data_IF_538725765133
#
_entry.id   IF_538725765133
#
_cell.length_a   1.000
_cell.length_b   1.000
_cell.length_c   1.000
_cell.angle_alpha   90.00
_cell.angle_beta   90.00
_cell.angle_gamma   90.00
#
_symmetry.space_group_name_H-M   'P 1'
#
loop_
_entity.id
_entity.type
_entity.pdbx_description
1 polymer ?
#
# COMPACT_ATOMS: atom_id res chain seq x y z
N UNK A 1 10.72 27.61 -94.99
CA UNK A 1 9.56 26.65 -94.45
C UNK A 1 9.79 25.82 -93.91
N UNK A 2 9.78 26.11 -92.36
CA UNK A 2 9.16 25.08 -91.23
C UNK A 2 9.07 25.08 -89.97
N UNK A 3 7.79 26.11 -90.04
CA UNK A 3 6.67 26.16 -88.51
C UNK A 3 6.15 24.83 -88.40
N UNK A 4 6.92 23.74 -87.60
CA UNK A 4 6.62 23.15 -86.63
C UNK A 4 5.75 23.79 -85.41
N UNK A 5 4.64 23.50 -84.90
CA UNK A 5 3.78 24.17 -83.88
C UNK A 5 4.27 23.72 -82.47
N UNK A 6 5.61 24.59 -81.82
CA UNK A 6 5.31 24.54 -80.70
C UNK A 6 4.26 23.73 -79.74
N UNK A 7 4.50 22.66 -79.68
CA UNK A 7 3.15 21.62 -78.82
C UNK A 7 3.67 21.78 -77.09
N UNK A 8 2.29 22.68 -76.76
CA UNK A 8 2.01 23.52 -75.64
C UNK A 8 2.59 22.57 -74.34
N UNK A 9 3.93 21.93 -74.43
CA UNK A 9 3.98 20.99 -72.93
C UNK A 9 3.49 21.42 -71.81
N UNK A 10 3.01 20.95 -70.77
CA UNK A 10 3.12 21.18 -69.42
C UNK A 10 4.34 21.35 -68.64
N UNK A 11 5.12 22.42 -68.22
CA UNK A 11 6.58 22.58 -67.41
C UNK A 11 6.45 21.40 -66.43
N UNK A 12 7.40 20.58 -66.67
CA UNK A 12 8.31 19.91 -65.81
C UNK A 12 8.09 20.07 -64.26
N UNK A 13 8.45 21.23 -63.92
CA UNK A 13 8.17 21.79 -62.73
C UNK A 13 6.60 21.18 -61.86
N UNK A 14 5.57 21.91 -62.64
CA UNK A 14 4.04 21.90 -62.44
C UNK A 14 3.97 19.88 -62.17
N UNK A 15 4.60 19.08 -62.74
CA UNK A 15 4.00 17.70 -62.86
C UNK A 15 4.88 17.40 -61.07
N UNK A 16 5.86 17.77 -61.06
CA UNK A 16 7.04 17.25 -59.48
C UNK A 16 6.04 18.35 -58.55
N UNK A 17 5.46 19.99 -58.56
CA UNK A 17 4.76 20.15 -57.57
C UNK A 17 3.27 19.16 -57.40
N UNK A 18 2.52 19.01 -58.94
CA UNK A 18 1.12 17.84 -58.86
C UNK A 18 2.09 16.95 -57.38
N UNK A 19 2.24 15.87 -57.86
CA UNK A 19 3.52 14.86 -57.10
C UNK A 19 3.44 15.26 -55.46
N UNK A 20 4.43 15.94 -55.31
CA UNK A 20 4.03 16.48 -53.48
C UNK A 20 2.60 17.17 -53.12
N UNK A 21 2.06 17.29 -53.81
CA UNK A 21 0.83 17.94 -53.17
C UNK A 21 0.34 16.52 -52.95
N UNK A 22 -0.09 15.61 -54.21
CA UNK A 22 -0.83 14.30 -53.82
C UNK A 22 -0.13 13.14 -53.00
N UNK A 23 1.37 13.27 -52.89
CA UNK A 23 1.91 12.67 -51.44
C UNK A 23 1.31 13.38 -50.21
N UNK A 24 1.52 14.94 -50.15
CA UNK A 24 0.56 15.41 -48.95
C UNK A 24 -0.94 14.79 -48.17
N UNK A 25 -1.46 14.67 -49.28
CA UNK A 25 -3.17 14.70 -49.48
C UNK A 25 -3.00 13.31 -48.83
N UNK A 26 -2.52 12.35 -49.59
CA UNK A 26 -2.71 10.40 -49.38
C UNK A 26 -1.82 10.64 -47.77
N UNK A 27 -1.28 11.15 -47.60
CA UNK A 27 -0.71 11.47 -46.27
C UNK A 27 -1.42 11.41 -45.21
N UNK A 28 -2.61 12.78 -45.32
CA UNK A 28 -3.40 13.19 -44.76
C UNK A 28 -4.55 12.36 -45.02
N UNK A 29 -4.39 11.73 -45.54
CA UNK A 29 -5.86 10.76 -45.43
C UNK A 29 -5.47 9.04 -44.74
N UNK A 30 -4.50 9.15 -44.61
CA UNK A 30 -3.52 7.96 -44.01
C UNK A 30 -3.87 8.47 -42.52
N UNK A 31 -3.75 9.73 -42.36
CA UNK A 31 -3.47 9.83 -40.73
C UNK A 31 -5.03 9.96 -39.81
N UNK A 32 -6.09 10.59 -40.67
CA UNK A 32 -7.41 10.28 -41.26
C UNK A 32 -8.22 8.81 -40.73
N UNK A 33 -7.46 7.94 -41.25
CA UNK A 33 -7.65 6.60 -41.14
C UNK A 33 -7.15 5.92 -40.00
N UNK A 34 -6.32 6.55 -39.39
CA UNK A 34 -5.34 6.28 -38.14
C UNK A 34 -6.44 6.90 -36.43
N UNK A 35 -7.26 7.79 -37.24
CA UNK A 35 -7.63 8.37 -36.22
C UNK A 35 -9.13 8.32 -35.55
N UNK A 36 -9.80 7.49 -36.45
CA UNK A 36 -10.83 6.98 -36.40
C UNK A 36 -11.53 5.84 -35.51
N UNK A 37 -9.88 4.68 -35.24
CA UNK A 37 -9.78 3.69 -34.19
C UNK A 37 -9.89 4.42 -32.68
N UNK A 38 -11.10 4.69 -31.94
CA UNK A 38 -11.55 4.96 -30.72
C UNK A 38 -12.68 4.41 -30.73
N UNK A 39 -13.08 3.03 -30.98
CA UNK A 39 -14.00 2.23 -30.54
C UNK A 39 -13.71 1.90 -28.67
N UNK A 40 -14.38 2.49 -28.00
CA UNK A 40 -14.02 2.55 -26.86
C UNK A 40 -15.12 0.97 -26.55
N UNK A 41 -15.31 0.54 -27.51
CA UNK A 41 -16.41 -0.97 -27.42
C UNK A 41 -14.51 -1.55 -27.53
N UNK A 42 -14.48 -1.58 -28.22
CA UNK A 42 -12.99 -2.36 -28.64
C UNK A 42 -12.22 -2.44 -28.46
N UNK A 43 -11.54 -1.23 -27.49
CA UNK A 43 -10.60 -1.13 -26.02
C UNK A 43 -11.18 -1.32 -24.94
N UNK A 44 -12.14 -1.43 -24.60
CA UNK A 44 -13.51 -2.20 -23.18
C UNK A 44 -13.14 -3.88 -23.68
N UNK A 45 -13.50 -4.25 -24.81
CA UNK A 45 -13.10 -5.60 -25.22
C UNK A 45 -11.80 -5.97 -25.23
N UNK A 46 -10.99 -5.87 -25.32
CA UNK A 46 -9.57 -5.76 -24.96
C UNK A 46 -9.09 -6.03 -23.50
N UNK A 47 -9.64 -4.74 -22.63
CA UNK A 47 -9.23 -4.33 -21.04
C UNK A 47 -10.21 -5.92 -20.77
N UNK A 48 -11.49 -6.16 -21.24
CA UNK A 48 -12.30 -6.70 -20.52
C UNK A 48 -11.75 -8.38 -20.82
N UNK A 49 -11.38 -8.81 -22.11
CA UNK A 49 -10.78 -9.96 -22.12
C UNK A 49 -9.21 -9.97 -21.31
N UNK A 50 -8.65 -9.06 -21.17
CA UNK A 50 -7.07 -9.11 -20.43
C UNK A 50 -7.35 -9.18 -19.09
N UNK A 51 -8.75 -8.52 -18.50
CA UNK A 51 -9.15 -8.53 -17.00
C UNK A 51 -9.57 -10.34 -16.72
N UNK A 52 -10.80 -10.95 -17.74
CA UNK A 52 -10.71 -11.57 -17.31
C UNK A 52 -10.06 -12.85 -17.42
N UNK A 53 -8.65 -13.11 -18.05
CA UNK A 53 -7.27 -13.40 -17.76
C UNK A 53 -6.83 -13.70 -16.31
N UNK A 54 -6.48 -12.52 -16.32
CA UNK A 54 -5.75 -11.82 -15.03
C UNK A 54 -6.62 -11.41 -13.97
N UNK A 55 -7.81 -11.66 -13.95
CA UNK A 55 -8.57 -11.54 -12.97
C UNK A 55 -8.64 -10.10 -12.22
N UNK A 56 -10.21 -9.63 -11.44
CA UNK A 56 -10.21 -8.28 -10.89
C UNK A 56 -9.85 -7.99 -9.50
N UNK A 57 -8.63 -8.22 -9.51
CA UNK A 57 -8.05 -7.81 -8.76
C UNK A 57 -7.01 -6.44 -8.64
N UNK A 58 -7.25 -5.26 -9.10
CA UNK A 58 -7.09 -4.09 -8.85
C UNK A 58 -7.89 -3.11 -9.27
N UNK A 59 -8.11 -2.26 -7.83
CA UNK A 59 -8.88 -0.91 -7.62
C UNK A 59 -9.53 -0.38 -8.98
N UNK A 60 -10.47 -0.19 -7.96
CA UNK A 60 -11.96 0.77 -8.79
C UNK A 60 -11.50 2.20 -8.85
N UNK A 61 -10.37 2.50 -8.73
CA UNK A 61 -9.70 3.56 -9.03
C UNK A 61 -8.84 3.85 -9.90
N UNK A 62 -9.10 2.85 -11.32
CA UNK A 62 -8.74 3.28 -12.50
C UNK A 62 -9.32 3.86 -13.61
N UNK A 63 -10.52 4.38 -13.28
CA UNK A 63 -11.98 4.47 -14.07
C UNK A 63 -12.16 6.42 -14.29
N UNK A 64 -11.50 7.26 -13.67
CA UNK A 64 -11.38 8.29 -13.57
C UNK A 64 -10.56 9.19 -14.96
N UNK A 65 -10.88 9.77 -15.73
CA UNK A 65 -10.48 10.22 -16.70
C UNK A 65 -9.71 11.62 -16.63
N UNK A 66 -8.88 11.61 -16.13
CA UNK A 66 -7.08 12.50 -15.17
C UNK A 66 -6.34 12.22 -15.69
N UNK A 67 -5.28 13.50 -15.62
CA UNK A 67 -3.92 13.42 -15.79
C UNK A 67 -3.35 13.27 -14.34
N UNK A 68 -3.26 11.89 -13.83
CA UNK A 68 -2.39 11.57 -12.74
C UNK A 68 -1.44 10.67 -13.07
N UNK A 69 0.46 11.24 -13.13
CA UNK A 69 1.01 10.73 -13.12
C UNK A 69 1.13 9.23 -11.72
N UNK A 70 1.39 8.23 -12.71
CA UNK A 70 0.97 7.06 -11.21
C UNK A 70 2.66 7.13 -10.46
N UNK A 71 2.75 7.76 -9.44
CA UNK A 71 3.55 7.05 -8.58
C UNK A 71 4.23 5.58 -8.59
N UNK A 72 5.05 5.43 -9.21
CA UNK A 72 5.73 4.11 -8.95
C UNK A 72 6.01 3.75 -7.94
N UNK A 73 4.99 2.93 -6.65
CA UNK A 73 5.17 2.45 -5.58
C UNK A 73 5.01 0.58 -5.88
N UNK A 74 5.94 0.27 -6.55
CA UNK A 74 6.09 -1.49 -6.46
C UNK A 74 5.55 -2.35 -4.91
N UNK A 75 4.25 -1.63 -4.97
CA UNK A 75 3.92 -2.68 -3.62
C UNK A 75 2.34 -3.33 -4.26
N UNK A 76 2.45 -4.39 -5.29
CA UNK A 76 1.09 -5.14 -5.76
C UNK A 76 1.15 -6.10 -4.56
N UNK A 77 -0.21 -5.76 -3.68
CA UNK A 77 -0.27 -7.29 -2.78
C UNK A 77 -0.82 -8.23 -3.89
N UNK A 78 0.25 -9.30 -3.75
CA UNK A 78 -0.62 -10.74 -4.65
C UNK A 78 -1.90 -10.80 -3.79
N UNK A 79 -3.39 -10.72 -3.93
CA UNK A 79 -4.12 -11.22 -3.70
C UNK A 79 -4.20 -12.76 -3.87
N UNK A 80 -3.65 -13.49 -2.60
CA UNK A 80 -3.76 -14.99 -2.81
C UNK A 80 -4.90 -15.44 -2.38
N UNK A 81 -5.97 -15.41 -3.39
CA UNK A 81 -6.84 -15.97 -4.32
C UNK A 81 -6.69 -17.47 -4.65
N UNK A 82 -5.41 -17.91 -4.82
CA UNK A 82 -5.20 -19.56 -4.44
C UNK A 82 -4.90 -19.34 -3.45
N UNK A 83 -5.85 -20.18 -2.85
CA UNK A 83 -5.50 -21.40 -1.46
C UNK A 83 -4.21 -22.35 -1.43
N UNK A 84 -3.25 -21.24 -1.12
CA UNK A 84 -1.67 -21.73 -0.65
C UNK A 84 -2.12 -23.11 0.19
N UNK A 85 -2.09 -24.08 -0.76
CA UNK A 85 -1.21 -25.62 -0.37
C UNK A 85 -0.01 -24.97 0.77
N UNK A 86 -0.24 -25.17 2.11
CA UNK A 86 1.28 -25.10 2.82
C UNK A 86 1.72 -26.20 2.20
N UNK A 87 3.09 -26.16 1.77
CA UNK A 87 3.77 -26.63 1.51
C UNK A 87 4.44 -26.92 3.10
N UNK A 88 4.27 -28.02 3.07
CA UNK A 88 4.64 -28.07 4.93
C UNK A 88 6.09 -28.30 4.77
N UNK A 89 6.71 -27.26 5.57
CA UNK A 89 7.59 -27.09 5.70
C UNK A 89 8.45 -27.69 7.21
N UNK A 90 7.25 -29.05 7.77
CA UNK A 90 7.87 -29.61 8.88
C UNK A 90 8.50 -30.83 8.21
N UNK A 91 8.48 -31.36 6.46
CA UNK A 91 9.17 -32.08 5.87
C UNK A 91 10.70 -31.85 5.15
N UNK A 92 11.05 -30.30 5.29
CA UNK A 92 11.79 -29.56 4.65
C UNK A 92 13.11 -29.26 5.19
N UNK A 93 13.80 -30.32 5.75
CA UNK A 93 15.29 -30.28 6.24
C UNK A 93 15.47 -31.55 6.54
N UNK A 94 16.75 -31.76 5.47
CA UNK A 94 17.52 -33.01 5.97
C UNK A 94 18.07 -33.02 7.80
N UNK A 95 18.27 -34.85 8.06
CA UNK A 95 18.15 -34.86 9.31
C UNK A 95 19.42 -33.83 10.05
N UNK A 96 20.40 -33.55 8.82
CA UNK A 96 21.75 -32.83 10.00
C UNK A 96 20.85 -31.29 10.79
N UNK A 97 21.04 -31.90 11.76
CA UNK A 97 20.49 -30.34 12.26
C UNK A 97 21.63 -29.33 12.41
N UNK A 98 21.55 -27.81 11.76
CA UNK A 98 22.40 -27.09 11.66
C UNK A 98 23.44 -26.85 12.89
N UNK A 99 25.09 -26.30 12.42
CA UNK A 99 25.93 -26.19 13.62
C UNK A 99 25.22 -25.25 14.23
N UNK A 100 24.61 -24.97 15.31
CA UNK A 100 24.62 -23.74 16.35
C UNK A 100 25.84 -23.21 16.93
N UNK A 101 26.05 -22.29 16.73
CA UNK A 101 27.16 -21.71 17.45
C UNK A 101 27.40 -21.68 18.78
N UNK A 102 27.85 -21.45 20.25
CA UNK A 102 27.80 -20.86 20.89
C UNK A 102 27.23 -20.28 22.14
N UNK A 103 27.16 -19.12 21.01
CA UNK A 103 26.11 -17.83 21.10
C UNK A 103 25.06 -17.50 19.59
N UNK A 104 23.63 -17.95 20.28
CA UNK A 104 22.77 -17.30 19.01
C UNK A 104 22.01 -16.00 19.58
N UNK A 105 23.20 -14.86 19.61
CA UNK A 105 22.68 -14.05 19.94
C UNK A 105 21.83 -12.86 18.44
N UNK A 106 21.23 -13.83 17.44
CA UNK A 106 20.83 -13.21 16.37
C UNK A 106 19.53 -12.57 17.02
N UNK A 107 19.81 -11.27 17.37
CA UNK A 107 18.39 -10.20 17.34
C UNK A 107 17.82 -10.57 15.90
N UNK A 108 17.44 -10.92 15.75
CA UNK A 108 16.43 -11.50 13.99
C UNK A 108 15.14 -10.44 14.47
N UNK A 109 15.79 -8.57 13.99
CA UNK A 109 14.80 -7.97 14.09
C UNK A 109 14.20 -7.61 12.42
N UNK A 110 13.48 -9.10 12.29
CA UNK A 110 13.07 -8.18 10.59
C UNK A 110 11.88 -7.51 10.89
N UNK A 111 12.06 -6.48 10.71
CA UNK A 111 10.64 -5.69 10.63
C UNK A 111 9.69 -6.34 10.33
N UNK A 112 8.84 -6.68 11.12
CA UNK A 112 7.18 -7.47 10.35
C UNK A 112 6.90 -6.85 9.44
N UNK A 113 6.45 -7.91 8.08
CA UNK A 113 5.60 -7.32 7.51
C UNK A 113 4.49 -6.26 8.24
N UNK A 114 4.17 -4.97 8.00
CA UNK A 114 3.09 -3.92 8.81
C UNK A 114 1.53 -4.22 8.31
N UNK A 115 0.88 -5.42 8.93
CA UNK A 115 -0.33 -5.57 8.82
C UNK A 115 -1.13 -4.84 9.20
N UNK A 116 -1.77 -3.53 8.43
CA UNK A 116 -2.48 -2.46 8.91
C UNK A 116 -3.61 -2.91 8.92
N UNK A 117 -3.91 -3.54 10.34
CA UNK A 117 -5.14 -3.38 10.76
C UNK A 117 -5.64 -1.94 11.23
N UNK A 118 -5.34 -1.27 9.97
CA UNK A 118 -5.46 0.10 10.41
C UNK A 118 -6.67 0.89 10.75
N UNK A 119 -7.11 0.88 12.30
CA UNK A 119 -7.54 2.28 12.16
C UNK A 119 -7.46 3.80 12.66
N UNK A 120 -7.80 4.02 11.81
CA UNK A 120 -6.78 6.04 12.03
C UNK A 120 -8.31 6.50 13.34
N UNK A 121 -7.27 7.34 14.08
CA UNK A 121 -7.94 8.15 14.70
C UNK A 121 -7.84 9.94 14.71
N UNK A 122 -8.71 10.51 14.78
CA UNK A 122 -8.84 12.26 13.94
C UNK A 122 -8.51 12.98 15.37
N UNK A 123 -8.01 13.91 15.32
CA UNK A 123 -8.19 14.99 16.00
C UNK A 123 -8.39 16.47 15.33
N UNK A 124 -8.21 17.22 16.39
CA UNK A 124 -8.61 18.66 16.11
C UNK A 124 -6.92 19.20 15.97
N UNK A 125 -7.14 20.39 15.27
CA UNK A 125 -5.46 20.60 14.53
C UNK A 125 -5.13 21.17 16.28
N UNK A 126 -3.90 21.06 16.39
CA UNK A 126 -2.91 21.35 17.12
C UNK A 126 -3.26 21.59 18.87
N UNK A 127 -4.07 20.31 18.83
CA UNK A 127 -4.80 19.89 19.91
C UNK A 127 -4.55 18.20 20.46
N UNK A 128 -3.85 17.88 21.40
CA UNK A 128 -3.68 16.59 21.90
C UNK A 128 -4.99 15.91 22.61
N UNK A 129 -5.78 16.46 23.04
CA UNK A 129 -7.04 15.70 23.87
C UNK A 129 -8.18 14.70 22.96
N UNK A 130 -8.28 13.64 23.43
CA UNK A 130 -9.34 12.96 22.85
C UNK A 130 -10.51 13.36 22.61
N UNK A 131 -11.19 13.45 21.62
CA UNK A 131 -12.94 13.56 21.25
C UNK A 131 -13.59 12.38 21.99
N UNK A 132 -14.84 12.92 22.33
CA UNK A 132 -16.12 11.75 22.71
C UNK A 132 -16.01 10.45 21.42
N UNK A 133 -15.90 11.53 19.99
CA UNK A 133 -15.85 9.93 18.78
C UNK A 133 -15.05 9.00 18.72
N UNK A 134 -13.45 10.20 19.14
CA UNK A 134 -12.49 9.15 18.94
C UNK A 134 -12.19 7.77 20.28
N UNK A 135 -12.87 8.29 21.44
CA UNK A 135 -13.11 7.17 22.19
C UNK A 135 -13.88 6.28 21.96
N UNK A 136 -14.41 6.13 21.12
CA UNK A 136 -15.53 5.35 20.48
C UNK A 136 -14.90 4.39 19.40
N UNK A 137 -14.18 5.24 18.71
CA UNK A 137 -13.62 4.55 17.41
C UNK A 137 -12.47 3.35 18.13
N UNK A 138 -11.66 3.94 19.14
CA UNK A 138 -10.96 3.60 20.59
C UNK A 138 -11.07 2.22 20.70
N UNK A 139 -12.40 2.45 21.47
CA UNK A 139 -13.17 0.89 21.89
C UNK A 139 -13.30 0.06 20.72
N UNK A 140 -13.84 0.13 19.49
CA UNK A 140 -14.04 -0.78 18.37
C UNK A 140 -12.68 -1.33 18.04
N UNK A 141 -11.90 -0.56 18.19
CA UNK A 141 -10.51 -1.03 17.78
C UNK A 141 -9.83 -1.90 18.82
N UNK A 142 -9.59 -1.63 20.14
CA UNK A 142 -10.18 -2.87 20.80
C UNK A 142 -10.67 -3.95 20.90
N UNK A 143 -11.29 -3.94 20.64
CA UNK A 143 -12.22 -5.37 20.07
C UNK A 143 -11.39 -5.92 19.04
N UNK A 144 -11.18 -5.39 18.31
CA UNK A 144 -10.31 -5.98 17.00
C UNK A 144 -8.96 -6.55 17.74
N UNK A 145 -8.45 -5.82 18.44
CA UNK A 145 -7.16 -6.22 19.31
C UNK A 145 -7.35 -7.02 20.00
N UNK A 146 -8.51 -7.33 20.59
CA UNK A 146 -8.50 -8.37 21.87
C UNK A 146 -7.74 -9.45 20.99
N UNK A 147 -7.08 -11.05 22.16
CA UNK A 147 -7.21 -12.14 21.60
C UNK A 147 -5.93 -12.22 20.95
N UNK A 148 -5.07 -10.99 20.27
CA UNK A 148 -4.47 -11.42 19.33
C UNK A 148 -3.11 -11.08 19.87
N UNK A 149 -1.92 -12.37 19.93
CA UNK A 149 -0.87 -11.64 20.76
C UNK A 149 0.37 -10.71 19.73
N UNK A 150 -0.18 -10.27 19.19
CA UNK A 150 0.76 -8.97 17.76
C UNK A 150 0.71 -8.15 18.43
N UNK A 151 1.97 -7.07 18.51
CA UNK A 151 2.71 -6.07 18.95
C UNK A 151 1.64 -4.79 18.49
N UNK A 152 1.38 -3.87 18.75
CA UNK A 152 0.67 -2.69 18.20
C UNK A 152 1.86 -1.43 18.44
N UNK A 153 1.63 -0.82 16.89
CA UNK A 153 2.70 0.47 16.95
C UNK A 153 1.41 1.85 16.81
N UNK A 154 1.69 2.74 17.30
CA UNK A 154 0.60 3.53 17.28
C UNK A 154 1.45 5.07 16.79
N UNK A 155 1.41 5.28 15.49
CA UNK A 155 1.80 6.35 15.39
C UNK A 155 0.90 8.23 15.10
N UNK A 156 1.58 8.89 15.32
CA UNK A 156 0.75 10.12 16.13
C UNK A 156 2.02 10.77 14.63
N UNK A 157 0.05 11.83 13.97
CA UNK A 157 1.00 12.89 13.05
C UNK A 157 0.17 14.05 13.00
N UNK A 158 0.61 15.13 12.60
CA UNK A 158 0.39 16.35 12.29
C UNK A 158 0.12 16.85 11.68
N UNK A 159 -0.68 18.18 11.19
CA UNK A 159 -0.76 18.84 9.78
C UNK A 159 -0.02 19.67 9.29
N UNK A 160 0.56 19.45 8.14
CA UNK A 160 1.45 20.42 7.35
C UNK A 160 1.56 21.94 7.72
N UNK A 161 0.17 21.91 7.89
CA UNK A 161 -0.73 23.56 8.05
C UNK A 161 -0.40 23.79 9.47
N UNK A 162 -0.49 23.02 10.54
CA UNK A 162 -0.06 23.81 11.29
C UNK A 162 1.94 23.59 11.93
N UNK A 163 2.67 22.97 11.42
CA UNK A 163 3.63 22.71 11.31
C UNK A 163 4.23 24.19 10.66
N UNK A 164 3.82 24.39 9.95
CA UNK A 164 4.51 25.96 8.75
C UNK A 164 3.89 26.90 9.86
N UNK A 165 2.97 26.98 10.56
CA UNK A 165 2.60 27.93 11.29
C UNK A 165 3.89 28.41 12.55
N UNK A 166 3.47 26.86 13.45
CA UNK A 166 4.72 27.00 14.31
C UNK A 166 6.13 26.90 14.14
N UNK A 167 6.41 26.19 13.14
CA UNK A 167 8.01 26.53 12.61
C UNK A 167 9.00 25.90 13.68
N UNK A 168 8.38 25.13 14.42
CA UNK A 168 9.76 24.22 15.58
C UNK A 168 9.13 22.86 15.20
N UNK A 169 9.61 22.19 14.59
CA UNK A 169 9.89 20.21 14.26
C UNK A 169 9.77 20.14 15.56
N UNK A 170 10.25 20.57 16.62
CA UNK A 170 10.52 19.48 18.20
C UNK A 170 8.90 19.89 18.93
N UNK A 171 8.35 20.76 18.68
CA UNK A 171 6.96 20.89 19.00
C UNK A 171 5.99 20.15 18.52
N UNK A 172 6.17 20.11 16.85
CA UNK A 172 5.28 18.88 16.13
C UNK A 172 5.25 17.66 16.65
N UNK A 173 6.98 17.50 16.40
CA UNK A 173 7.04 16.07 16.84
C UNK A 173 6.52 15.32 18.21
N UNK A 174 6.59 16.86 19.04
CA UNK A 174 6.01 16.61 20.31
C UNK A 174 4.61 16.35 20.58
N UNK A 175 3.84 16.86 19.60
CA UNK A 175 2.40 17.29 19.50
C UNK A 175 1.70 15.82 18.99
N UNK A 176 2.55 15.34 17.75
CA UNK A 176 2.26 14.01 17.23
C UNK A 176 2.68 12.60 18.40
N UNK A 177 3.67 13.11 19.40
CA UNK A 177 4.23 12.14 20.13
C UNK A 177 2.74 12.00 21.70
N UNK A 178 2.32 13.00 21.98
CA UNK A 178 1.01 13.24 23.32
C UNK A 178 -0.13 12.59 22.38
N UNK A 179 -0.36 13.23 21.07
CA UNK A 179 -1.42 12.17 20.74
C UNK A 179 -1.41 11.02 20.39
N UNK A 180 -0.50 10.34 20.21
CA UNK A 180 -0.06 8.76 20.37
C UNK A 180 -0.29 7.79 21.29
N UNK A 181 0.54 9.20 22.65
CA UNK A 181 0.25 8.55 23.59
C UNK A 181 -0.73 8.51 24.20
N UNK A 182 -2.07 9.53 24.08
CA UNK A 182 -3.13 9.71 24.60
C UNK A 182 -3.75 8.62 24.44
N UNK A 183 -3.64 8.25 22.62
CA UNK A 183 -4.35 6.52 22.11
C UNK A 183 -3.65 5.61 23.03
N UNK A 184 -2.68 5.19 23.37
CA UNK A 184 -2.17 4.18 24.01
C UNK A 184 -2.52 4.20 25.81
N UNK A 185 -2.48 5.47 26.12
CA UNK A 185 -3.30 5.18 27.47
C UNK A 185 -4.46 4.89 27.25
N UNK A 186 -5.44 5.56 26.35
CA UNK A 186 -7.04 5.12 26.45
C UNK A 186 -7.02 3.36 26.04
N UNK A 187 -6.41 2.73 24.99
CA UNK A 187 -6.10 1.30 25.32
C UNK A 187 -5.93 0.93 26.11
N UNK A 188 -4.67 1.02 26.82
CA UNK A 188 -4.35 0.42 28.01
C UNK A 188 -5.29 0.97 29.47
N UNK A 189 -5.87 1.69 29.64
CA UNK A 189 -6.38 1.82 30.82
C UNK A 189 -7.43 2.35 30.90
N UNK A 190 -8.42 2.22 29.54
CA UNK A 190 -9.69 1.92 29.45
C UNK A 190 -10.20 0.86 28.94
N UNK A 191 -9.81 0.47 28.20
CA UNK A 191 -9.97 -0.97 27.17
C UNK A 191 -9.16 -2.30 27.98
N UNK A 192 -7.71 -2.46 28.18
CA UNK A 192 -7.05 -3.64 29.12
C UNK A 192 -6.64 -4.30 28.43
N UNK A 193 -5.83 -3.68 27.03
CA UNK A 193 -4.66 -3.59 26.35
C UNK A 193 -3.51 -3.92 27.39
N UNK A 194 -2.80 -4.78 27.03
CA UNK A 194 -1.63 -5.34 27.61
C UNK A 194 -0.17 -4.11 27.21
N UNK A 195 0.44 -3.11 28.19
CA UNK A 195 0.96 -1.97 27.69
C UNK A 195 2.40 -2.53 26.80
N UNK A 196 2.86 -3.66 27.36
CA UNK A 196 4.17 -4.54 26.79
C UNK A 196 3.79 -4.85 25.01
N UNK A 197 2.67 -4.57 24.67
CA UNK A 197 2.48 -4.70 23.45
C UNK A 197 2.29 -3.44 22.53
N UNK A 198 2.10 -1.97 23.19
CA UNK A 198 1.94 -0.99 22.31
C UNK A 198 3.52 -0.30 22.33
N UNK A 199 3.57 0.35 20.83
CA UNK A 199 5.16 1.16 20.81
C UNK A 199 4.41 2.37 20.43
N UNK A 200 4.72 3.42 20.56
CA UNK A 200 4.31 4.35 20.07
C UNK A 200 5.39 5.38 19.14
N UNK A 201 5.20 5.97 18.26
CA UNK A 201 6.11 6.13 17.26
C UNK A 201 5.07 8.10 16.97
N UNK A 202 6.06 8.80 17.01
CA UNK A 202 6.27 10.19 16.55
C UNK A 202 6.66 10.27 14.44
N UNK A 203 5.48 11.10 14.40
CA UNK A 203 5.90 11.29 12.58
C UNK A 203 6.37 12.44 12.37
N UNK A 204 5.14 13.21 13.00
CA UNK A 204 5.48 15.01 13.12
C UNK A 204 4.87 14.89 11.24
N UNK A 205 4.65 16.24 10.63
CA UNK A 205 4.42 16.67 9.24
C UNK A 205 5.11 15.85 8.46
N UNK A 206 6.31 14.86 8.79
CA UNK A 206 6.82 14.30 8.13
C UNK A 206 5.93 13.35 6.72
N UNK A 207 5.11 12.76 7.27
CA UNK A 207 4.35 11.65 6.55
C UNK A 207 2.92 12.29 6.14
N UNK A 208 2.73 13.56 5.22
CA UNK A 208 1.20 13.95 5.16
C UNK A 208 0.87 13.50 4.69
N UNK A 209 -0.71 13.00 4.32
CA UNK A 209 -2.11 12.15 3.29
C UNK A 209 -1.96 13.24 2.29
N UNK A 210 -2.55 14.55 2.56
CA UNK A 210 -2.88 15.64 1.61
C UNK A 210 -1.67 16.66 2.68
N UNK A 211 -0.85 17.23 0.91
CA UNK A 211 0.69 18.01 0.95
C UNK A 211 -0.41 19.51 -0.18
N UNK A 212 -1.46 19.07 0.08
CA UNK A 212 -2.01 20.62 -1.10
C UNK A 212 -2.03 21.74 0.50
N UNK A 213 -1.80 22.67 0.03
CA UNK A 213 -1.58 23.75 0.92
C UNK A 213 -2.90 24.27 1.43
N UNK A 214 -3.91 24.24 0.40
CA UNK A 214 -4.99 24.41 0.54
C UNK A 214 -6.15 23.83 1.49
N UNK A 215 -5.79 22.47 2.30
CA UNK A 215 -6.32 21.80 3.12
C UNK A 215 -7.70 21.50 2.59
N UNK A 216 -7.86 21.32 1.26
CA UNK A 216 -9.44 20.57 0.60
C UNK A 216 -9.20 19.24 0.83
N UNK A 217 -8.65 18.25 1.51
CA UNK A 217 -8.32 16.89 1.46
C UNK A 217 -9.54 16.54 1.88
N UNK A 218 -10.47 15.62 1.65
CA UNK A 218 -11.19 15.51 2.29
C UNK A 218 -10.88 14.43 4.07
N UNK A 219 -9.62 13.61 4.41
CA UNK A 219 -8.86 13.19 5.01
C UNK A 219 -8.50 13.86 6.19
N UNK A 220 -8.53 14.11 7.46
CA UNK A 220 -7.81 15.13 7.93
C UNK A 220 -5.86 14.72 8.44
N UNK A 221 -5.38 15.74 8.35
CA UNK A 221 -3.56 14.83 8.70
C UNK A 221 -3.66 14.78 10.12
N UNK A 222 -4.39 15.53 10.83
CA UNK A 222 -4.22 15.46 12.34
C UNK A 222 -4.44 13.92 13.03
N UNK A 223 -4.05 12.69 12.77
CA UNK A 223 -4.20 11.84 13.07
C UNK A 223 -3.25 10.82 13.90
N UNK A 224 -4.04 9.68 14.42
CA UNK A 224 -2.89 8.86 14.58
C UNK A 224 -3.58 7.38 14.19
N UNK A 225 -2.28 6.95 13.31
CA UNK A 225 -2.86 5.04 13.14
C UNK A 225 -2.46 4.20 13.58
N UNK A 226 -3.19 3.39 14.01
CA UNK A 226 -2.94 2.25 14.35
C UNK A 226 -2.53 0.79 13.55
N UNK A 227 -1.14 0.10 13.68
CA UNK A 227 -0.54 -0.66 13.13
C UNK A 227 -0.72 -2.09 14.01
N UNK A 228 -1.02 -2.86 13.55
CA UNK A 228 -0.83 -4.40 14.20
C UNK A 228 0.39 -4.99 13.08
N UNK A 229 1.95 -5.13 14.33
CA UNK A 229 2.88 -6.14 13.90
C UNK A 229 3.00 -7.20 13.78
N UNK A 230 3.46 -7.77 12.82
CA UNK A 230 3.65 -9.34 12.83
C UNK A 230 4.75 -9.98 14.05
N UNK A 231 5.37 -9.06 14.84
CA UNK A 231 5.99 -9.49 15.82
C UNK A 231 5.13 -9.53 16.87
N UNK A 232 5.16 -10.84 17.62
CA UNK A 232 4.52 -11.44 18.90
C UNK A 232 4.96 -10.76 20.10
N UNK A 233 4.28 -10.16 20.86
CA UNK A 233 4.74 -10.21 22.13
C UNK A 233 5.35 -11.26 23.36
N UNK A 234 4.64 -12.27 22.96
CA UNK A 234 5.21 -13.39 24.11
C UNK A 234 6.62 -13.74 23.22
N UNK A 235 7.29 -14.06 24.37
CA UNK A 235 8.65 -15.08 23.80
C UNK A 235 8.54 -15.78 22.98
N UNK A 236 9.38 -15.79 21.60
CA UNK A 236 9.26 -17.22 21.12
C UNK A 236 9.69 -18.50 22.08
N UNK A 237 10.54 -18.52 23.53
CA UNK A 237 11.07 -19.43 24.15
C UNK A 237 10.37 -19.87 25.59
N UNK A 238 9.14 -19.06 25.34
CA UNK A 238 7.95 -19.39 26.19
C UNK A 238 6.59 -20.34 25.77
N UNK A 239 6.86 -20.04 23.87
CA UNK A 239 6.08 -21.40 23.25
C UNK A 239 6.87 -22.81 23.62
N UNK A 240 8.12 -22.68 23.11
CA UNK A 240 8.22 -23.89 23.01
C UNK A 240 8.69 -24.81 24.49
N UNK A 241 9.07 -24.06 25.51
CA UNK A 241 8.80 -24.77 26.95
C UNK A 241 7.19 -25.40 27.41
N UNK A 242 5.80 -24.34 26.62
CA UNK A 242 4.66 -25.41 26.52
C UNK A 242 4.61 -26.50 25.48
N UNK A 243 5.35 -26.59 24.64
CA UNK A 243 5.69 -27.46 23.71
C UNK A 243 6.55 -28.51 23.88
N UNK A 244 6.44 -29.21 25.66
CA UNK A 244 7.00 -29.92 25.58
C UNK A 244 6.31 -31.62 25.45
N UNK A 245 6.77 -32.35 23.98
CA UNK A 245 5.65 -33.09 23.77
C UNK A 245 5.61 -34.54 24.78
N UNK A 246 4.41 -34.35 25.52
CA UNK A 246 3.47 -35.11 25.86
C UNK A 246 4.18 -36.62 25.27
N UNK A 247 5.72 -37.32 25.01
CA UNK A 247 5.91 -38.74 24.61
C UNK A 247 5.11 -39.69 25.25
N UNK A 248 4.28 -39.83 24.63
CA UNK A 248 3.32 -40.65 24.16
C UNK A 248 3.72 -42.35 25.07
N UNK A 249 4.23 -42.04 25.77
CA UNK A 249 4.81 -43.49 26.80
C UNK A 249 3.41 -44.39 27.48
N UNK A 250 2.52 -44.21 26.94
CA UNK A 250 1.43 -44.96 27.61
C UNK A 250 0.76 -46.00 26.58
N UNK A 251 1.35 -47.03 25.94
CA UNK A 251 0.98 -47.72 24.86
C UNK A 251 2.38 -48.93 24.98
N UNK A 252 2.25 -49.61 26.02
CA UNK A 252 3.08 -51.01 26.05
C UNK A 252 2.42 -51.43 27.42
N UNK A 253 0.76 -51.44 27.89
CA UNK A 253 0.95 -52.58 28.77
C UNK A 253 -0.53 -52.85 28.93
N UNK A 254 -1.31 -53.77 27.62
CA UNK A 254 -2.21 -54.44 27.66
C UNK A 254 -2.51 -55.67 26.32
N UNK A 255 -1.89 -56.40 26.33
CA UNK A 255 -2.39 -57.56 25.49
C UNK A 255 -1.41 -58.72 26.21
N UNK A 256 -1.88 -59.89 26.79
CA UNK A 256 -2.22 -60.87 26.87
C UNK A 256 -1.82 -62.02 25.89
#
# INVERSE_FOLDING_TARGET
MNDEPDEIGIPEWVVTFGDMMSLLLTFFIMLVSLSEIKDDETYQKLVDSVQREFGYSRSSESLSPGNKRPRKTEYTPLATTGRAKRKDTTKGGGPIKAPTGEEPRVRIVRPGQLTAVGSVIFFQIGKASLSPAARFEIKQLADKLRGKPQKIEIRGHVSPAYANRVDDTKLTIQLGFERALNVRQALVNEEGINPKRCRVASVGDSEPVDTSASGDSSIPNPRVEVFMLNESFADPNERDSQRTPTTANDATNEKK
#
